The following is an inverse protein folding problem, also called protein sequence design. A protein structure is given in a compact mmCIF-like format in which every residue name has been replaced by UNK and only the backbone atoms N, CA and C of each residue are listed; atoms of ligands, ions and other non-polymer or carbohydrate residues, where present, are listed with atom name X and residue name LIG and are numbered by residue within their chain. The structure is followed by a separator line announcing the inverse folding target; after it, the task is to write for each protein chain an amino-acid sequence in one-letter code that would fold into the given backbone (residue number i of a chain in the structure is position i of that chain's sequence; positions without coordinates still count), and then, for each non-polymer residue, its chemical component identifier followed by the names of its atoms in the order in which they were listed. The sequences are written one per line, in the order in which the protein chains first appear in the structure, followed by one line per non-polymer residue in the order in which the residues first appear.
data_IF_721401397981
#
_entry.id   IF_721401397981
#
_cell.length_a   1.000
_cell.length_b   1.000
_cell.length_c   1.000
_cell.angle_alpha   90.00
_cell.angle_beta   90.00
_cell.angle_gamma   90.00
#
_symmetry.space_group_name_H-M   'P 1'
#
loop_
_entity.id
_entity.type
_entity.pdbx_description
1 polymer ?
#
# COMPACT_ATOMS: atom_id res chain seq x y z
N UNK A 1 -23.26 -40.82 -9.68
CA UNK A 1 -23.00 -40.30 -10.60
C UNK A 1 -23.06 -39.06 -10.69
N UNK A 2 -22.35 -38.35 -9.74
CA UNK A 2 -23.15 -36.74 -9.99
C UNK A 2 -22.32 -36.22 -11.44
N UNK A 3 -23.02 -35.01 -11.92
CA UNK A 3 -22.96 -34.20 -12.92
C UNK A 3 -21.63 -33.58 -12.92
N UNK A 4 -20.21 -33.49 -13.38
CA UNK A 4 -19.39 -32.69 -13.69
C UNK A 4 -20.20 -31.90 -14.47
N UNK A 5 -20.34 -30.86 -13.81
CA UNK A 5 -20.94 -29.31 -14.38
C UNK A 5 -19.62 -29.01 -15.16
N UNK A 6 -20.21 -29.04 -16.70
CA UNK A 6 -19.15 -29.01 -17.96
C UNK A 6 -19.11 -27.16 -17.38
N UNK A 7 -17.71 -26.55 -17.66
CA UNK A 7 -17.42 -25.42 -18.16
C UNK A 7 -18.24 -25.13 -19.37
N UNK A 8 -18.93 -24.25 -19.48
CA UNK A 8 -19.65 -23.34 -20.82
C UNK A 8 -18.52 -23.00 -21.53
N UNK A 9 -18.14 -23.62 -22.98
CA UNK A 9 -17.36 -23.26 -23.83
C UNK A 9 -17.20 -21.73 -24.25
N UNK A 10 -18.24 -20.95 -23.81
CA UNK A 10 -18.46 -19.40 -24.66
C UNK A 10 -18.25 -18.11 -23.94
N UNK A 11 -17.98 -18.39 -22.38
CA UNK A 11 -17.19 -17.11 -21.77
C UNK A 11 -15.63 -16.79 -22.15
N UNK A 12 -15.30 -15.99 -22.62
CA UNK A 12 -13.57 -15.78 -22.52
C UNK A 12 -13.52 -14.98 -21.49
N UNK A 13 -12.18 -15.47 -21.03
CA UNK A 13 -11.51 -15.36 -20.06
C UNK A 13 -10.92 -13.80 -19.79
N UNK A 14 -11.43 -13.22 -18.88
CA UNK A 14 -11.12 -11.21 -19.12
C UNK A 14 -9.79 -11.21 -18.97
N UNK A 15 -9.12 -10.01 -19.36
CA UNK A 15 -7.47 -9.81 -19.34
C UNK A 15 -7.39 -9.21 -17.54
N UNK A 16 -6.58 -9.34 -16.89
CA UNK A 16 -5.88 -8.71 -15.96
C UNK A 16 -4.46 -8.34 -16.16
N UNK A 17 -4.54 -6.64 -14.90
CA UNK A 17 -5.79 -5.91 -14.53
C UNK A 17 -6.62 -5.35 -15.42
N UNK A 18 -7.80 -5.28 -14.97
CA UNK A 18 -8.66 -4.56 -15.75
C UNK A 18 -9.17 -3.00 -15.45
N UNK A 19 -9.50 -2.37 -16.83
CA UNK A 19 -9.19 -0.41 -16.90
C UNK A 19 -10.76 -0.42 -15.66
N UNK A 20 -10.16 0.86 -14.90
CA UNK A 20 -10.76 1.82 -14.14
C UNK A 20 -11.89 2.24 -15.07
N UNK A 21 -12.96 3.17 -15.01
CA UNK A 21 -13.94 4.03 -15.35
C UNK A 21 -13.01 5.19 -15.70
N UNK A 22 -12.82 6.09 -16.46
CA UNK A 22 -12.39 7.04 -16.41
C UNK A 22 -13.41 8.47 -15.40
N UNK A 23 -14.66 8.16 -15.60
CA UNK A 23 -15.97 8.75 -15.03
C UNK A 23 -15.83 8.52 -13.86
N UNK A 24 -15.32 7.49 -12.84
CA UNK A 24 -15.07 6.96 -11.52
C UNK A 24 -13.75 6.48 -11.13
N UNK A 25 -12.99 7.20 -11.17
CA UNK A 25 -11.58 6.07 -10.95
C UNK A 25 -11.26 5.95 -9.63
N UNK A 26 -11.79 6.10 -8.81
CA UNK A 26 -11.78 6.06 -7.18
C UNK A 26 -12.90 4.40 -7.28
N UNK A 27 -13.53 4.25 -8.23
CA UNK A 27 -14.06 3.24 -8.19
C UNK A 27 -13.64 1.76 -9.37
N UNK A 28 -13.49 0.30 -8.16
CA UNK A 28 -12.94 -0.74 -8.57
C UNK A 28 -13.18 -0.88 -10.21
N UNK A 29 -12.54 -1.46 -11.17
CA UNK A 29 -12.76 -1.76 -12.86
C UNK A 29 -14.36 -1.99 -12.72
N UNK A 30 -15.06 -1.96 -13.79
CA UNK A 30 -16.62 -1.94 -13.85
C UNK A 30 -16.61 -3.79 -14.33
N UNK A 31 -16.02 -3.88 -15.16
CA UNK A 31 -15.71 -5.25 -15.23
C UNK A 31 -15.15 -6.29 -13.72
N UNK A 32 -14.66 -6.00 -13.24
CA UNK A 32 -14.58 -6.39 -11.39
C UNK A 32 -15.62 -6.45 -10.84
N UNK A 33 -16.03 -5.17 -10.90
CA UNK A 33 -17.37 -5.12 -9.95
C UNK A 33 -18.37 -6.24 -10.37
N UNK A 34 -18.55 -6.45 -12.13
CA UNK A 34 -19.97 -7.24 -12.37
C UNK A 34 -19.19 -9.12 -12.72
N UNK A 35 -18.31 -9.04 -12.30
CA UNK A 35 -17.42 -10.55 -11.76
C UNK A 35 -17.58 -10.63 -10.31
N UNK A 36 -17.79 -9.28 -9.82
CA UNK A 36 -18.48 -9.67 -8.31
C UNK A 36 -19.86 -10.05 -7.82
N UNK A 37 -20.28 -9.55 -8.47
CA UNK A 37 -21.85 -10.02 -8.33
C UNK A 37 -22.19 -11.33 -9.50
N UNK A 38 -22.00 -11.42 -10.68
CA UNK A 38 -22.24 -12.69 -11.19
C UNK A 38 -21.03 -14.21 -11.14
N UNK A 39 -19.84 -14.13 -10.86
CA UNK A 39 -19.01 -14.89 -10.75
C UNK A 39 -17.65 -14.44 -9.86
N UNK A 40 -18.44 -14.82 -8.48
CA UNK A 40 -17.28 -14.15 -7.22
C UNK A 40 -15.64 -14.87 -7.47
N UNK A 41 -15.88 -16.06 -7.62
CA UNK A 41 -14.52 -17.02 -8.08
C UNK A 41 -14.65 -17.28 -9.46
N UNK A 42 -13.41 -16.57 -10.09
CA UNK A 42 -13.26 -16.82 -11.60
C UNK A 42 -12.20 -17.05 -12.56
N UNK A 43 -11.72 -17.62 -13.75
CA UNK A 43 -10.82 -17.11 -13.80
C UNK A 43 -10.15 -15.80 -14.03
N UNK A 44 -9.17 -15.02 -14.38
CA UNK A 44 -8.74 -13.99 -15.35
C UNK A 44 -7.08 -14.38 -16.16
N UNK A 45 -6.78 -13.54 -16.96
CA UNK A 45 -5.77 -13.68 -17.96
C UNK A 45 -4.97 -12.93 -17.84
N UNK A 46 -3.36 -13.50 -17.35
CA UNK A 46 -2.40 -12.41 -17.22
C UNK A 46 -1.58 -11.71 -18.16
N UNK A 47 -0.89 -10.97 -18.36
CA UNK A 47 0.01 -10.42 -19.70
C UNK A 47 1.23 -11.75 -20.81
N UNK A 48 1.32 -12.89 -19.76
CA UNK A 48 1.89 -14.34 -20.34
C UNK A 48 1.14 -15.09 -20.56
N UNK A 49 -0.13 -14.78 -21.34
CA UNK A 49 -1.29 -15.90 -21.46
C UNK A 49 -1.41 -16.62 -20.40
N UNK A 50 -0.72 -16.57 -19.14
CA UNK A 50 -1.09 -17.26 -18.15
C UNK A 50 -2.46 -17.51 -17.77
N UNK A 51 -3.53 -18.28 -16.56
CA UNK A 51 -5.01 -18.14 -16.16
C UNK A 51 -5.01 -18.00 -14.74
N UNK A 52 -5.06 -17.30 -14.06
CA UNK A 52 -5.29 -17.60 -12.44
C UNK A 52 -6.68 -17.67 -12.07
N UNK A 53 -6.82 -17.50 -10.59
CA UNK A 53 -8.06 -17.31 -10.09
C UNK A 53 -8.01 -15.98 -9.63
N UNK A 54 -9.51 -15.63 -9.99
CA UNK A 54 -9.49 -13.91 -9.14
C UNK A 54 -11.00 -14.04 -8.11
N UNK A 55 -10.73 -13.74 -6.97
CA UNK A 55 -11.92 -13.63 -5.42
C UNK A 55 -11.96 -12.40 -5.28
N UNK A 56 -13.17 -12.04 -5.86
CA UNK A 56 -13.92 -10.66 -5.33
C UNK A 56 -14.45 -10.83 -3.86
N UNK A 57 -15.11 -11.98 -3.73
CA UNK A 57 -16.09 -11.87 -2.71
C UNK A 57 -15.42 -11.95 -1.22
N UNK A 58 -15.91 -10.67 -0.26
CA UNK A 58 -15.28 -10.50 1.04
C UNK A 58 -14.87 -11.91 1.89
N UNK A 59 -15.83 -11.89 1.78
CA UNK A 59 -15.65 -13.17 2.97
C UNK A 59 -14.89 -14.51 2.74
N UNK A 60 -15.07 -14.73 1.06
CA UNK A 60 -14.01 -15.73 0.50
C UNK A 60 -12.52 -14.70 0.71
N UNK A 61 -12.29 -13.89 0.19
CA UNK A 61 -11.02 -12.84 0.81
C UNK A 61 -10.55 -12.97 1.47
N UNK A 62 -11.31 -12.90 2.95
CA UNK A 62 -10.98 -12.95 4.20
C UNK A 62 -10.37 -14.06 4.80
N UNK A 63 -10.92 -15.44 4.03
CA UNK A 63 -10.66 -16.27 4.61
C UNK A 63 -9.62 -17.24 3.75
N UNK A 64 -9.32 -16.51 2.87
CA UNK A 64 -8.10 -16.71 2.18
C UNK A 64 -6.74 -16.31 2.74
N UNK A 65 -6.98 -15.32 3.21
CA UNK A 65 -5.87 -14.45 3.84
C UNK A 65 -5.33 -14.83 4.96
N UNK A 66 -6.50 -15.79 5.73
CA UNK A 66 -5.66 -16.40 6.20
C UNK A 66 -5.45 -18.15 6.71
N UNK A 67 -5.41 -18.16 5.39
CA UNK A 67 -5.22 -20.20 4.70
C UNK A 67 -4.20 -20.23 4.24
N UNK A 68 -3.50 -20.95 5.26
CA UNK A 68 -1.73 -21.31 5.23
C UNK A 68 -1.46 -21.88 3.87
N UNK A 69 -2.34 -22.85 3.48
CA UNK A 69 -2.30 -23.37 1.79
C UNK A 69 -2.13 -22.43 0.69
N UNK A 70 -2.28 -21.06 1.12
CA UNK A 70 -2.07 -20.05 0.36
C UNK A 70 -0.59 -19.64 0.25
N UNK A 71 0.53 -20.08 -0.04
CA UNK A 71 1.39 -19.47 0.16
C UNK A 71 1.92 -17.89 -0.75
N UNK A 72 2.56 -17.00 -0.21
CA UNK A 72 3.15 -16.00 -0.90
C UNK A 72 4.35 -15.63 -1.30
N UNK A 73 5.05 -17.02 -1.44
CA UNK A 73 6.72 -16.91 -1.93
C UNK A 73 6.54 -17.06 -3.39
N UNK A 74 6.72 -15.89 -3.94
CA UNK A 74 6.75 -15.50 -5.36
C UNK A 74 8.12 -16.27 -5.74
N UNK A 75 9.13 -16.95 -4.98
CA UNK A 75 9.81 -17.76 -6.04
C UNK A 75 9.05 -19.67 -6.82
N UNK A 76 7.79 -19.78 -6.49
CA UNK A 76 7.42 -20.30 -6.61
C UNK A 76 6.72 -20.84 -8.39
N UNK A 77 6.74 -21.82 -9.07
CA UNK A 77 5.84 -22.24 -10.05
C UNK A 77 4.50 -21.73 -9.99
N UNK A 78 4.34 -21.34 -11.17
CA UNK A 78 2.48 -21.30 -11.07
C UNK A 78 2.05 -19.60 -10.48
N UNK A 79 3.34 -19.06 -9.69
CA UNK A 79 2.77 -17.39 -9.24
C UNK A 79 2.38 -16.66 -9.88
N UNK A 80 1.39 -15.85 -9.90
CA UNK A 80 0.75 -15.08 -10.84
C UNK A 80 1.28 -13.65 -10.67
N UNK A 81 2.13 -13.22 -11.69
CA UNK A 81 3.13 -12.24 -11.69
C UNK A 81 2.35 -11.07 -12.76
N UNK A 82 2.52 -9.84 -12.23
CA UNK A 82 0.99 -9.00 -13.04
C UNK A 82 2.42 -8.10 -14.04
N UNK A 83 3.64 -8.41 -14.16
CA UNK A 83 4.00 -7.73 -15.21
C UNK A 83 5.89 -8.88 -15.28
N UNK A 84 6.54 -8.31 -16.96
CA UNK A 84 7.16 -9.58 -17.18
C UNK A 84 8.56 -8.79 -16.22
N UNK A 85 8.43 -7.71 -15.42
CA UNK A 85 10.09 -7.00 -14.60
C UNK A 85 9.96 -8.17 -13.57
N UNK A 86 8.25 -8.00 -12.85
CA UNK A 86 8.20 -8.50 -11.18
C UNK A 86 8.76 -10.41 -11.70
N UNK A 87 8.21 -10.94 -12.90
CA UNK A 87 8.73 -12.10 -13.19
C UNK A 87 10.00 -12.42 -13.39
N UNK A 88 10.46 -11.99 -14.01
CA UNK A 88 12.14 -11.04 -14.28
C UNK A 88 13.09 -11.26 -12.80
N UNK A 89 12.46 -10.67 -11.71
CA UNK A 89 13.25 -9.99 -10.86
C UNK A 89 13.19 -11.38 -9.44
N UNK A 90 11.94 -11.90 -9.41
CA UNK A 90 11.54 -12.70 -8.56
C UNK A 90 12.38 -14.02 -8.26
N UNK A 91 13.19 -13.85 -7.14
CA UNK A 91 14.10 -14.90 -7.15
C UNK A 91 15.57 -14.28 -6.95
N UNK A 92 15.79 -13.50 -7.55
CA UNK A 92 17.13 -12.69 -8.07
C UNK A 92 17.56 -11.53 -6.71
N UNK A 93 16.15 -11.12 -5.73
CA UNK A 93 16.25 -10.45 -4.89
C UNK A 93 15.97 -11.36 -3.51
N UNK A 94 16.98 -11.26 -2.51
CA UNK A 94 16.56 -11.92 -1.10
C UNK A 94 15.44 -11.60 -0.75
N UNK A 95 14.45 -13.05 -0.44
CA UNK A 95 13.17 -13.09 0.07
C UNK A 95 12.84 -12.06 0.91
N UNK A 96 11.79 -10.78 0.59
CA UNK A 96 11.64 -10.38 2.57
C UNK A 96 10.51 -11.25 3.24
N UNK A 97 10.36 -10.86 4.17
CA UNK A 97 9.33 -11.17 5.05
C UNK A 97 7.71 -10.75 4.48
N UNK A 98 7.65 -10.08 3.61
CA UNK A 98 6.22 -10.28 3.08
C UNK A 98 6.06 -11.21 1.89
N UNK A 99 6.80 -11.76 1.25
CA UNK A 99 6.78 -12.98 0.30
C UNK A 99 7.38 -14.59 0.79
N UNK A 100 7.45 -14.29 2.10
CA UNK A 100 7.76 -15.71 3.03
C UNK A 100 6.52 -16.31 3.64
N UNK A 101 6.53 -17.96 3.49
CA UNK A 101 5.19 -17.94 4.57
C UNK A 101 5.91 -18.91 5.51
N UNK A 102 5.37 -19.05 6.68
CA UNK A 102 5.21 -19.45 8.40
C UNK A 102 6.16 -20.48 8.26
N UNK A 103 7.03 -21.10 8.93
CA UNK A 103 7.52 -20.22 10.54
C UNK A 103 8.63 -18.97 10.28
N UNK A 104 9.30 -18.84 9.03
CA UNK A 104 10.27 -18.08 8.70
C UNK A 104 9.46 -16.60 8.98
N UNK A 105 8.76 -16.19 7.87
CA UNK A 105 7.73 -15.13 8.28
C UNK A 105 7.36 -14.78 9.60
N UNK A 106 6.76 -15.87 10.58
CA UNK A 106 7.04 -14.94 11.72
C UNK A 106 8.24 -14.76 12.61
N UNK A 107 9.30 -15.85 12.07
CA UNK A 107 10.80 -15.12 12.72
C UNK A 107 11.24 -13.77 12.19
N UNK A 108 11.27 -13.57 10.92
CA UNK A 108 11.81 -12.19 10.77
C UNK A 108 10.89 -10.91 11.15
N UNK A 109 9.22 -11.46 10.95
CA UNK A 109 8.54 -9.90 11.05
C UNK A 109 8.73 -9.39 12.67
N UNK A 110 8.66 -10.71 13.03
CA UNK A 110 9.33 -10.35 14.87
C UNK A 110 9.85 -9.81 15.37
N UNK A 111 11.38 -9.50 14.32
CA UNK A 111 12.19 -8.81 14.51
C UNK A 111 11.95 -7.20 14.56
N UNK A 112 10.89 -6.68 13.67
CA UNK A 112 10.55 -5.63 13.09
C UNK A 112 9.33 -5.04 13.71
N UNK A 113 8.54 -5.86 14.50
CA UNK A 113 7.10 -5.85 14.80
C UNK A 113 7.19 -4.87 16.11
N UNK A 114 7.96 -4.67 16.86
CA UNK A 114 8.19 -4.09 18.19
C UNK A 114 8.25 -2.46 17.65
N UNK A 115 8.90 -1.90 16.98
CA UNK A 115 9.03 -0.74 16.55
C UNK A 115 7.12 0.25 16.07
N UNK A 116 6.33 -0.87 15.51
CA UNK A 116 5.29 -0.45 14.90
C UNK A 116 4.19 -0.55 15.79
N UNK A 117 4.32 -1.02 17.20
CA UNK A 117 3.58 -0.85 18.21
C UNK A 117 2.25 0.33 18.15
N UNK A 118 1.17 0.33 18.73
CA UNK A 118 0.59 1.42 18.92
C UNK A 118 1.11 2.90 19.58
N UNK A 119 1.64 2.24 20.38
CA UNK A 119 2.07 3.22 21.63
C UNK A 119 3.50 3.92 20.93
N UNK A 120 4.10 3.19 20.59
CA UNK A 120 5.41 4.03 19.86
C UNK A 120 4.82 4.54 18.60
N UNK A 121 4.09 4.47 17.86
CA UNK A 121 3.75 5.18 16.52
C UNK A 121 3.27 6.19 17.07
N UNK A 122 2.04 6.31 17.87
CA UNK A 122 1.49 7.55 18.24
C UNK A 122 2.72 8.68 19.16
N UNK A 123 3.71 7.82 19.81
CA UNK A 123 4.86 9.19 19.86
C UNK A 123 5.57 9.72 19.06
N UNK A 124 5.23 9.63 17.61
CA UNK A 124 5.56 9.93 16.40
C UNK A 124 4.73 10.90 15.71
N UNK A 125 3.55 11.20 16.51
CA UNK A 125 2.36 11.69 16.43
C UNK A 125 3.13 13.27 15.75
N UNK A 126 3.85 14.31 17.29
CA UNK A 126 4.75 14.92 17.29
C UNK A 126 5.40 15.70 15.93
N UNK A 127 6.10 14.41 15.54
CA UNK A 127 7.32 14.74 14.32
C UNK A 127 6.24 14.98 13.03
N UNK A 128 5.28 13.85 13.16
CA UNK A 128 4.35 13.72 11.83
C UNK A 128 3.92 14.89 11.94
N UNK A 129 3.34 15.81 12.51
CA UNK A 129 2.68 16.94 12.64
C UNK A 129 3.81 18.02 12.39
N UNK A 130 4.92 17.86 12.71
CA UNK A 130 5.89 19.10 12.67
C UNK A 130 6.72 18.67 11.26
N UNK A 131 6.47 17.76 10.86
CA UNK A 131 6.84 17.65 9.08
C UNK A 131 5.93 17.95 8.06
N UNK A 132 4.44 18.28 8.50
CA UNK A 132 3.36 18.18 7.73
C UNK A 132 3.59 19.77 7.73
N UNK A 133 3.61 20.48 9.15
CA UNK A 133 3.31 21.88 9.02
C UNK A 133 4.59 22.38 8.00
N UNK A 134 5.91 21.78 8.19
CA UNK A 134 6.96 22.29 7.61
C UNK A 134 6.77 22.41 5.97
N UNK A 135 5.86 20.91 5.17
CA UNK A 135 6.09 20.65 4.47
C UNK A 135 5.05 21.93 3.42
N UNK A 136 3.45 22.37 4.33
CA UNK A 136 2.72 23.30 4.65
C UNK A 136 3.11 24.08 4.10
N UNK A 137 3.97 25.20 5.15
CA UNK A 137 4.49 25.70 5.10
C UNK A 137 5.27 26.63 3.73
N UNK A 138 6.22 25.40 3.45
CA UNK A 138 7.20 25.36 1.97
C UNK A 138 6.39 25.67 0.89
N UNK A 139 5.19 24.57 0.41
CA UNK A 139 4.10 24.55 -0.17
C UNK A 139 3.67 25.84 -0.34
N UNK A 140 3.06 26.71 0.86
CA UNK A 140 2.40 27.75 0.45
C UNK A 140 3.55 28.73 0.42
N UNK A 141 4.36 29.12 0.54
CA UNK A 141 5.61 30.21 -0.03
C UNK A 141 5.75 29.62 -1.45
N UNK A 142 5.71 28.76 -1.90
CA UNK A 142 5.99 28.36 -3.40
C UNK A 142 5.24 28.69 -4.50
N UNK A 143 5.13 27.92 -5.68
CA UNK A 143 4.44 28.20 -7.01
C UNK A 143 2.60 27.63 -6.74
N UNK A 144 1.64 28.93 -7.25
CA UNK A 144 0.27 28.73 -7.32
C UNK A 144 0.21 28.73 -8.30
N UNK A 145 -1.05 27.44 -9.29
CA UNK A 145 -0.55 26.45 -9.04
C UNK A 145 0.62 25.19 -8.48
N UNK A 146 0.58 24.14 -7.62
CA UNK A 146 1.42 23.42 -7.16
C UNK A 146 1.14 21.93 -7.53
N UNK A 147 1.96 20.88 -7.57
CA UNK A 147 1.90 19.78 -7.43
C UNK A 147 1.66 19.14 -6.33
N UNK A 148 0.72 18.79 -5.74
CA UNK A 148 0.23 18.48 -4.36
C UNK A 148 1.51 16.52 -4.09
N UNK A 149 1.35 15.90 -5.15
CA UNK A 149 2.45 14.70 -5.05
C UNK A 149 3.67 15.03 -4.66
N UNK A 150 4.72 16.54 -5.63
CA UNK A 150 6.04 16.12 -5.24
C UNK A 150 6.06 17.41 -3.79
N UNK A 151 5.19 18.36 -3.51
CA UNK A 151 4.91 19.51 -2.26
C UNK A 151 5.07 18.46 -1.34
N UNK A 152 3.70 17.28 -0.95
CA UNK A 152 3.51 16.98 -0.04
C UNK A 152 3.89 16.03 0.18
N UNK A 153 2.65 15.38 -1.07
CA UNK A 153 2.49 13.53 -0.47
C UNK A 153 3.77 12.56 -0.70
N UNK A 154 4.08 12.80 -1.53
CA UNK A 154 5.97 11.88 -1.17
C UNK A 154 7.21 12.45 -0.35
N UNK A 155 7.11 13.79 -0.07
CA UNK A 155 8.13 14.04 1.05
C UNK A 155 7.78 13.70 2.28
N UNK A 156 6.60 13.64 2.78
CA UNK A 156 6.62 13.34 4.01
C UNK A 156 6.42 11.69 4.39
N UNK A 157 6.09 10.98 3.71
CA UNK A 157 5.82 9.31 4.18
C UNK A 157 7.68 9.57 4.26
N UNK A 158 8.47 9.80 3.04
CA UNK A 158 9.55 9.84 3.30
C UNK A 158 10.70 10.02 4.62
N UNK A 159 10.08 11.34 4.61
CA UNK A 159 10.98 12.20 6.19
C UNK A 159 10.43 11.20 8.00
N UNK A 160 9.07 10.69 7.43
CA UNK A 160 8.79 9.93 8.98
C UNK A 160 9.26 8.66 9.00
N UNK A 161 9.63 7.89 7.87
CA UNK A 161 10.47 6.82 8.05
C UNK A 161 11.28 6.90 8.16
N UNK A 162 12.37 7.93 7.60
CA UNK A 162 13.75 8.35 8.28
C UNK A 162 13.63 8.50 9.64
N UNK A 163 12.79 9.07 10.25
CA UNK A 163 12.76 9.42 12.03
C UNK A 163 12.45 8.13 12.24
N UNK A 164 11.76 6.97 12.11
CA UNK A 164 11.53 6.07 12.72
C UNK A 164 12.79 5.11 12.71
N UNK A 165 13.29 5.23 11.51
CA UNK A 165 14.39 4.11 11.33
C UNK A 165 15.85 4.62 12.10
N UNK A 166 15.80 6.34 12.75
CA UNK A 166 16.96 7.03 13.42
C UNK A 166 18.05 7.64 12.60
N UNK A 167 17.93 7.79 11.07
CA UNK A 167 18.14 8.88 9.96
C UNK A 167 18.68 9.90 10.53
N UNK A 168 19.71 10.60 10.16
CA UNK A 168 19.81 11.96 10.75
C UNK A 168 19.54 13.04 10.19
N UNK A 169 18.87 14.00 10.56
CA UNK A 169 18.16 15.02 10.01
C UNK A 169 18.80 15.40 8.93
N UNK A 170 20.24 15.58 8.53
CA UNK A 170 21.50 16.19 7.69
C UNK A 170 20.92 15.34 6.48
N UNK A 171 21.09 13.75 6.79
CA UNK A 171 21.27 12.94 5.51
C UNK A 171 19.54 12.65 4.60
N UNK A 172 18.30 13.69 5.09
CA UNK A 172 17.18 13.33 4.54
C UNK A 172 17.36 13.83 2.91
N UNK A 173 17.66 14.86 2.45
CA UNK A 173 18.33 15.04 0.92
C UNK A 173 18.64 13.59 0.45
N UNK A 174 20.12 13.04 0.91
CA UNK A 174 20.34 11.70 0.59
C UNK A 174 18.89 11.01 0.48
N UNK A 175 18.36 10.51 1.31
CA UNK A 175 17.26 9.51 1.18
C UNK A 175 16.26 9.75 0.37
N UNK A 176 15.70 10.99 0.36
CA UNK A 176 14.78 11.72 -0.93
C UNK A 176 15.11 11.60 -2.14
N UNK A 177 16.16 11.74 -2.27
CA UNK A 177 16.99 11.29 -3.35
C UNK A 177 16.51 10.58 -4.49
N UNK A 178 17.51 9.12 -3.31
CA UNK A 178 17.65 7.65 -3.69
C UNK A 178 15.81 7.10 -3.25
N UNK A 179 15.40 7.19 -2.45
CA UNK A 179 13.96 6.82 -2.49
C UNK A 179 13.07 7.21 -3.80
N UNK A 180 13.15 8.15 -3.98
CA UNK A 180 12.45 9.18 -5.80
C UNK A 180 12.98 8.29 -6.60
N UNK A 181 14.65 8.42 -6.80
CA UNK A 181 14.57 7.36 -7.89
C UNK A 181 14.63 5.77 -8.15
N UNK A 182 14.47 5.08 -6.74
CA UNK A 182 14.10 4.14 -6.07
C UNK A 182 12.58 3.48 -7.39
N UNK A 183 11.54 4.61 -7.34
CA UNK A 183 10.37 4.14 -6.94
C UNK A 183 9.77 5.22 -8.33
N UNK A 184 10.67 6.01 -9.00
CA UNK A 184 10.16 6.83 -10.49
C UNK A 184 10.01 5.74 -11.73
N UNK A 185 9.41 6.21 -12.64
CA UNK A 185 9.08 5.44 -13.58
C UNK A 185 9.97 6.15 -15.01
N UNK A 186 10.18 7.03 -14.50
CA UNK A 186 11.51 7.77 -15.83
C UNK A 186 12.57 7.10 -15.41
N UNK A 187 12.95 6.83 -14.23
CA UNK A 187 14.19 5.81 -13.83
C UNK A 187 14.67 4.37 -14.34
N UNK A 188 15.13 3.83 -15.20
CA UNK A 188 15.77 3.04 -15.62
C UNK A 188 16.11 2.08 -14.84
N UNK A 189 16.14 0.87 -15.04
CA UNK A 189 16.61 -0.47 -13.73
C UNK A 189 17.59 -0.46 -13.34
N UNK A 190 18.71 0.18 -13.74
CA UNK A 190 19.84 0.55 -14.05
C UNK A 190 20.08 1.17 -12.87
N UNK A 191 19.52 2.57 -12.75
CA UNK A 191 19.42 3.56 -11.97
C UNK A 191 18.68 2.92 -10.57
N UNK A 192 17.18 2.52 -10.72
CA UNK A 192 16.63 2.06 -9.19
C UNK A 192 17.45 1.20 -8.50
N UNK A 193 18.55 0.27 -9.51
CA UNK A 193 19.36 -0.45 -8.38
C UNK A 193 20.30 0.13 -7.46
N UNK A 194 21.47 1.46 -8.44
CA UNK A 194 21.84 1.67 -7.78
C UNK A 194 21.44 2.71 -6.79
N UNK A 195 20.70 3.24 -6.63
CA UNK A 195 19.66 4.03 -5.81
C UNK A 195 19.46 3.03 -4.50
N UNK A 196 18.52 1.98 -4.80
CA UNK A 196 18.85 0.90 -3.33
C UNK A 196 19.70 0.00 -3.16
N UNK A 197 20.92 0.62 -3.71
CA UNK A 197 22.40 0.01 -3.36
C UNK A 197 22.79 0.92 -2.65
N UNK A 198 22.76 2.29 -2.52
CA UNK A 198 23.08 3.54 -1.87
C UNK A 198 22.82 3.49 -0.69
N UNK A 199 21.42 3.33 -0.31
CA UNK A 199 20.35 3.38 0.40
C UNK A 199 20.49 2.32 1.31
N UNK A 200 21.05 1.11 0.78
CA UNK A 200 21.16 -0.24 1.49
C UNK A 200 22.73 0.38 2.15
N UNK A 201 23.82 0.51 1.55
CA UNK A 201 25.11 0.47 1.76
C UNK A 201 25.00 1.97 2.93
N UNK A 202 24.26 2.44 2.99
CA UNK A 202 23.83 3.73 4.31
C UNK A 202 23.70 3.43 5.10
N UNK A 203 22.12 2.54 5.07
CA UNK A 203 21.64 1.81 6.23
C UNK A 203 22.61 0.87 7.22
N UNK A 204 23.17 0.10 6.44
CA UNK A 204 24.58 -1.04 6.83
C UNK A 204 25.56 -0.11 7.86
N UNK A 205 25.86 1.21 6.90
CA UNK A 205 26.76 2.18 7.75
C UNK A 205 26.43 2.14 9.31
N UNK A 206 24.99 2.74 8.87
CA UNK A 206 24.37 3.11 10.19
C UNK A 206 23.50 2.38 11.47
N UNK A 207 23.50 1.08 10.93
CA UNK A 207 23.63 0.09 12.00
C UNK A 207 24.78 0.10 12.25
N UNK A 208 26.17 0.13 12.11
CA UNK A 208 27.15 -0.28 12.48
C UNK A 208 27.71 0.59 13.82
N UNK A 209 26.86 2.14 13.47
CA UNK A 209 27.30 2.89 14.53
C UNK A 209 26.74 2.71 15.79
N UNK A 210 25.24 2.42 15.69
CA UNK A 210 24.60 2.31 16.47
C UNK A 210 24.89 1.88 18.26
N UNK A 211 25.79 0.76 18.25
CA UNK A 211 26.37 -0.08 19.41
C UNK A 211 26.87 1.03 20.15
N UNK A 212 27.52 2.10 18.95
CA UNK A 212 28.35 2.92 20.17
C UNK A 212 27.42 4.33 20.82
N UNK A 213 26.60 4.42 19.94
CA UNK A 213 25.34 5.66 20.78
C UNK A 213 23.84 4.86 20.23
N UNK A 214 23.30 4.56 21.05
CA UNK A 214 21.83 4.10 20.63
C UNK A 214 20.97 5.37 21.00
N UNK A 215 19.74 4.97 20.19
CA UNK A 215 18.77 5.86 20.33
C UNK A 215 17.51 4.94 20.24
N UNK A 216 16.34 5.91 20.67
CA UNK A 216 15.09 4.96 20.39
C UNK A 216 14.49 4.72 19.03
N UNK A 217 15.43 4.45 18.49
CA UNK A 217 14.66 3.90 16.64
C UNK A 217 14.63 2.99 16.46
N UNK A 218 14.41 2.26 15.40
CA UNK A 218 14.14 1.02 14.87
C UNK A 218 15.68 0.83 14.36
N UNK A 219 16.70 1.17 13.69
CA UNK A 219 18.09 0.46 13.43
C UNK A 219 18.92 0.41 14.61
N UNK A 220 18.19 1.34 15.87
CA UNK A 220 19.37 0.76 17.31
C UNK A 220 18.39 -0.36 18.27
N UNK A 221 16.85 -0.66 17.88
CA UNK A 221 16.39 -2.20 17.97
C UNK A 221 16.97 -3.40 17.20
N UNK A 222 17.13 -2.94 16.23
CA UNK A 222 17.67 -3.95 14.89
C UNK A 222 19.55 -4.33 15.31
N UNK A 223 20.03 -3.51 15.75
CA UNK A 223 21.67 -3.21 15.70
C UNK A 223 21.94 -4.10 17.25
N UNK A 224 21.17 -4.03 18.04
CA UNK A 224 20.94 -4.72 19.42
C UNK A 224 20.57 -6.45 19.32
N UNK A 225 19.87 -6.43 18.02
CA UNK A 225 19.50 -8.04 17.97
C UNK A 225 20.75 -8.44 16.99
N UNK A 226 21.76 -7.82 16.50
CA UNK A 226 22.57 -8.29 15.78
C UNK A 226 23.70 -8.86 16.78
N UNK A 227 24.01 -8.54 17.82
CA UNK A 227 24.75 -9.32 19.02
C UNK A 227 24.48 -10.13 19.31
N UNK A 228 23.08 -11.01 18.89
CA UNK A 228 22.68 -12.44 18.80
C UNK A 228 23.44 -13.32 18.09
N UNK A 229 23.74 -12.69 17.07
CA UNK A 229 23.69 -13.37 15.49
C UNK A 229 22.44 -13.49 14.43
N UNK A 230 21.30 -13.17 15.41
CA UNK A 230 20.03 -13.15 14.31
C UNK A 230 19.00 -11.73 14.45
N UNK A 231 18.92 -11.01 13.70
CA UNK A 231 19.26 -11.21 12.20
C UNK A 231 21.21 -10.42 12.02
N UNK A 232 21.98 -11.14 10.87
CA UNK A 232 22.99 -10.58 10.36
C UNK A 232 22.56 -9.23 10.46
N UNK A 233 24.06 -8.32 10.26
CA UNK A 233 23.98 -6.86 10.12
C UNK A 233 23.34 -6.78 8.56
N UNK A 234 23.38 -7.75 7.45
CA UNK A 234 23.09 -7.62 5.93
C UNK A 234 21.39 -7.97 5.91
N UNK A 235 21.17 -8.61 7.15
CA UNK A 235 19.78 -9.01 7.09
C UNK A 235 18.70 -7.29 8.11
N UNK A 236 19.43 -7.11 8.67
CA UNK A 236 18.85 -5.96 9.43
C UNK A 236 19.07 -4.90 8.55
N UNK A 237 20.31 -4.66 7.54
CA UNK A 237 19.72 -3.49 6.49
C UNK A 237 18.71 -3.44 5.44
N UNK A 238 18.91 -4.84 4.85
CA UNK A 238 17.84 -5.21 3.98
C UNK A 238 16.53 -4.83 4.44
N UNK A 239 16.20 -5.10 5.68
CA UNK A 239 14.81 -4.89 6.79
C UNK A 239 14.47 -3.45 6.60
N UNK A 240 15.65 -2.49 6.76
CA UNK A 240 15.71 -0.81 6.69
C UNK A 240 15.04 -0.52 5.51
N UNK A 241 15.72 -1.09 4.11
CA UNK A 241 15.78 -0.82 2.78
C UNK A 241 13.76 -0.76 2.61
N UNK A 242 13.79 -2.44 3.22
CA UNK A 242 12.55 -2.65 2.25
C UNK A 242 11.31 -1.93 3.22
N UNK A 243 11.35 -1.47 4.63
CA UNK A 243 10.41 -0.30 5.25
C UNK A 243 10.67 0.90 4.39
N UNK A 244 11.77 1.68 4.13
CA UNK A 244 11.94 2.84 3.68
C UNK A 244 10.50 2.77 2.62
N UNK A 245 10.83 1.76 1.64
CA UNK A 245 10.04 1.55 0.16
C UNK A 245 8.94 1.25 0.71
N UNK A 246 8.54 0.63 1.69
CA UNK A 246 7.25 0.10 1.54
C UNK A 246 5.90 0.97 2.27
N UNK A 247 6.57 1.93 3.20
CA UNK A 247 6.10 3.19 3.45
C UNK A 247 5.22 4.39 2.79
N UNK A 248 6.75 4.46 1.63
CA UNK A 248 6.99 5.62 0.74
C UNK A 248 5.67 5.71 -0.27
N UNK A 249 5.42 4.97 -1.14
CA UNK A 249 4.47 4.95 -2.14
C UNK A 249 3.06 4.84 -1.60
N UNK A 250 3.00 3.88 -0.99
CA UNK A 250 1.13 3.52 -0.66
C UNK A 250 0.78 5.07 0.53
N UNK A 251 1.45 5.34 1.72
CA UNK A 251 0.59 6.79 2.18
C UNK A 251 0.90 7.40 1.28
N UNK A 252 1.92 8.16 -0.07
CA UNK A 252 2.20 9.09 -0.90
C UNK A 252 0.74 9.39 -1.96
N UNK A 253 0.45 8.00 -2.05
CA UNK A 253 -0.42 7.42 -2.67
C UNK A 253 -2.07 8.03 -2.13
N UNK A 254 -2.00 7.30 -1.11
CA UNK A 254 -3.49 7.71 -0.19
C UNK A 254 -3.38 8.88 0.36
N UNK A 255 -2.65 9.88 0.08
CA UNK A 255 -2.72 11.28 0.82
C UNK A 255 -2.81 12.01 -0.66
N UNK A 256 -2.45 11.76 -1.78
CA UNK A 256 -2.86 12.44 -2.67
C UNK A 256 -4.41 11.74 -3.67
N UNK A 257 -4.81 10.68 -3.70
CA UNK A 257 -6.02 9.82 -3.99
C UNK A 257 -7.45 10.82 -3.11
N UNK A 258 -7.08 10.61 -1.49
CA UNK A 258 -7.69 11.30 -0.54
C UNK A 258 -8.28 12.16 -0.51
N UNK A 259 -7.10 13.51 -0.62
CA UNK A 259 -7.31 14.70 -1.14
C UNK A 259 -8.32 15.09 -2.40
N UNK A 260 -7.36 14.05 -3.18
CA UNK A 260 -8.70 14.37 -5.42
C UNK A 260 -10.18 14.05 -4.59
N UNK A 261 -10.42 12.94 -3.60
CA UNK A 261 -11.89 12.36 -3.50
C UNK A 261 -12.38 13.00 -2.22
N UNK A 262 -11.56 13.77 -1.45
CA UNK A 262 -12.55 15.09 -0.64
C UNK A 262 -12.90 15.94 -1.88
N UNK A 263 -11.88 16.48 -2.46
CA UNK A 263 -12.46 17.02 -3.46
C UNK A 263 -13.50 17.31 -4.59
N UNK A 264 -13.45 15.89 -4.40
CA UNK A 264 -14.73 15.73 -5.56
C UNK A 264 -16.21 15.42 -4.64
N UNK A 265 -15.62 15.53 -3.13
CA UNK A 265 -16.83 15.45 -2.21
C UNK A 265 -17.02 16.30 -0.79
N UNK A 266 -17.31 17.64 -1.87
CA UNK A 266 -17.36 19.05 -0.71
C UNK A 266 -18.13 18.55 0.48
N UNK A 267 -19.02 17.73 0.45
CA UNK A 267 -20.07 17.75 2.26
C UNK A 267 -19.24 16.66 2.94
N UNK A 268 -18.81 15.97 1.91
CA UNK A 268 -17.36 15.12 2.83
C UNK A 268 -16.14 15.68 3.22
N UNK A 269 -16.00 16.62 2.48
CA UNK A 269 -14.59 17.55 2.89
C UNK A 269 -15.19 18.43 3.99
N UNK A 270 -16.13 19.22 4.03
CA UNK A 270 -15.89 19.80 4.75
C UNK A 270 -16.50 19.15 6.33
N UNK A 271 -16.46 17.83 6.77
CA UNK A 271 -16.39 17.14 7.65
C UNK A 271 -15.50 17.38 8.07
N UNK A 272 -14.05 16.72 7.34
CA UNK A 272 -13.00 16.64 7.51
C UNK A 272 -11.96 18.14 8.11
N UNK A 273 -13.00 18.84 7.22
CA UNK A 273 -12.20 20.29 7.79
C UNK A 273 -12.44 21.11 8.85
N UNK A 274 -13.74 20.82 8.77
CA UNK A 274 -14.32 21.56 10.20
C UNK A 274 -14.57 21.07 11.50
N UNK A 275 -14.09 20.07 11.81
CA UNK A 275 -13.93 19.17 12.88
C UNK A 275 -12.58 19.09 13.27
N UNK A 276 -12.80 19.34 14.89
CA UNK A 276 -10.87 19.40 16.00
C UNK A 276 -11.61 18.14 16.55
N UNK A 277 -12.44 17.63 16.50
CA UNK A 277 -12.40 15.91 17.31
C UNK A 277 -11.70 14.90 16.35
N UNK A 278 -9.96 14.28 17.15
CA UNK A 278 -9.53 13.08 16.02
C UNK A 278 -10.36 12.11 15.76
N UNK A 279 -11.29 11.59 16.79
CA UNK A 279 -12.57 10.28 16.09
C UNK A 279 -13.28 10.31 14.98
N UNK A 280 -13.42 11.71 14.96
CA UNK A 280 -14.20 12.33 13.16
C UNK A 280 -12.70 11.75 12.39
N UNK A 281 -11.93 12.16 12.32
CA UNK A 281 -10.95 12.18 11.70
C UNK A 281 -10.00 10.81 11.27
N UNK A 282 -9.95 10.33 12.46
CA UNK A 282 -9.74 8.68 12.63
C UNK A 282 -11.09 7.78 11.46
N UNK A 283 -12.53 7.59 12.03
CA UNK A 283 -13.25 7.43 11.16
C UNK A 283 -13.38 7.86 9.57
N UNK A 284 -12.87 9.19 9.40
CA UNK A 284 -12.93 9.66 7.80
C UNK A 284 -11.25 8.79 7.27
N UNK A 285 -10.40 8.62 7.77
CA UNK A 285 -9.29 8.05 7.19
C UNK A 285 -9.65 6.07 6.98
N UNK A 286 -10.47 5.73 7.97
CA UNK A 286 -10.58 4.49 7.64
C UNK A 286 -11.61 4.20 6.63
N UNK A 287 -12.30 5.48 6.31
CA UNK A 287 -14.07 5.15 5.11
C UNK A 287 -12.79 5.98 3.58
N UNK A 288 -11.92 6.26 4.02
CA UNK A 288 -10.79 7.04 2.50
C UNK A 288 -10.18 5.66 2.53
N UNK A 289 -9.69 4.98 3.25
CA UNK A 289 -8.54 3.22 3.20
C UNK A 289 -9.75 2.59 2.18
N UNK A 290 -10.70 2.32 2.77
CA UNK A 290 -11.69 1.27 2.43
C UNK A 290 -12.29 2.01 0.76
N UNK A 291 -12.43 3.06 0.72
CA UNK A 291 -12.84 3.64 -0.57
C UNK A 291 -11.58 3.67 -2.05
N UNK A 292 -10.56 3.95 -0.98
CA UNK A 292 -9.53 4.16 -2.36
C UNK A 292 -8.92 2.49 -2.48
N UNK A 293 -8.45 1.78 -1.66
CA UNK A 293 -7.79 0.72 -1.59
C UNK A 293 -6.66 0.46 -2.31
N UNK A 294 -5.83 1.41 -2.40
CA UNK A 294 -4.56 1.65 -3.21
C UNK A 294 -3.48 0.71 -3.50
N UNK A 295 -3.72 -0.37 -3.00
CA UNK A 295 -3.31 -1.52 -3.44
C UNK A 295 -4.33 -2.47 -4.72
N UNK A 296 -4.33 -2.04 -5.42
CA UNK A 296 -5.53 -1.94 -6.03
C UNK A 296 -5.38 -3.90 -6.84
N UNK A 297 -3.99 -3.98 -7.28
CA UNK A 297 -3.56 -4.78 -8.26
C UNK A 297 -3.88 -6.14 -7.44
N UNK A 298 -4.60 -6.32 -6.18
CA UNK A 298 -4.66 -7.57 -5.13
C UNK A 298 -3.64 -8.43 -4.65
N UNK A 299 -3.34 -8.87 -3.89
CA UNK A 299 -2.31 -9.52 -3.26
C UNK A 299 -2.71 -11.14 -4.09
N UNK A 300 -2.11 -11.58 -4.00
CA UNK A 300 -1.16 -12.97 -4.94
C UNK A 300 -1.02 -13.84 -4.13
N UNK A 301 -1.00 -15.00 -4.49
CA UNK A 301 -1.44 -16.69 -3.75
C UNK A 301 -1.04 -17.78 -4.50
N UNK A 302 -0.13 -18.48 -3.81
CA UNK A 302 0.32 -19.52 -5.03
C UNK A 302 -0.91 -20.94 -3.88
N UNK A 303 -1.96 -21.58 -4.27
CA UNK A 303 -2.04 -22.67 -3.29
C UNK A 303 -1.24 -24.00 -3.80
N UNK A 304 -1.17 -24.40 -2.45
CA UNK A 304 0.08 -25.46 -1.96
C UNK A 304 -0.58 -27.06 -1.93
N UNK A 305 -2.20 -26.86 -1.41
CA UNK A 305 -2.83 -27.95 -1.63
C UNK A 305 -4.15 -27.72 -2.58
N UNK A 306 -5.18 -28.91 -2.54
CA UNK A 306 -6.17 -28.51 -3.00
C UNK A 306 -7.32 -27.89 -2.28
N UNK A 307 -8.12 -26.75 -2.32
CA UNK A 307 -9.13 -26.36 -1.74
C UNK A 307 -10.11 -26.03 -2.40
N UNK A 308 -11.54 -25.81 -1.36
CA UNK A 308 -12.78 -25.18 -2.17
C UNK A 308 -12.87 -23.68 -1.75
N UNK A 309 -13.28 -22.45 -2.36
CA UNK A 309 -13.66 -21.40 -2.66
C UNK A 309 -14.98 -21.04 -3.10
N UNK A 310 -15.67 -20.70 -2.57
CA UNK A 310 -16.71 -20.47 -3.53
C UNK A 310 -17.30 -21.34 -3.94
N UNK A 311 -17.56 -22.29 -3.84
CA UNK A 311 -17.80 -23.89 -4.71
C UNK A 311 -17.09 -23.68 -5.59
N UNK A 312 -15.67 -23.39 -5.68
CA UNK A 312 -15.19 -23.47 -7.05
C UNK A 312 -13.64 -24.06 -6.35
N UNK A 313 -13.45 -25.15 -7.24
CA UNK A 313 -12.08 -25.97 -6.33
C UNK A 313 -10.89 -25.87 -7.15
N UNK A 314 -10.47 -24.94 -5.97
CA UNK A 314 -8.80 -24.45 -6.94
C UNK A 314 -8.01 -25.75 -6.37
N UNK A 315 -6.70 -25.93 -7.41
CA UNK A 315 -6.05 -27.39 -7.29
C UNK A 315 -4.62 -26.81 -7.02
N UNK A 316 -3.61 -27.45 -5.96
CA UNK A 316 -2.35 -27.12 -6.21
C UNK A 316 -1.37 -26.71 -7.18
N UNK A 317 -0.59 -25.74 -7.03
CA UNK A 317 -0.15 -25.21 -8.16
C UNK A 317 -0.77 -23.83 -8.70
N UNK A 318 -1.93 -23.56 -8.60
CA UNK A 318 -2.55 -22.63 -9.10
C UNK A 318 -2.45 -20.86 -8.45
N UNK A 319 -2.35 -20.37 -9.41
CA UNK A 319 -2.37 -18.91 -8.52
C UNK A 319 -3.71 -18.24 -8.35
N UNK A 320 -3.92 -17.51 -7.16
CA UNK A 320 -4.70 -16.93 -7.03
C UNK A 320 -4.40 -15.51 -6.59
N UNK A 321 -5.59 -14.76 -7.45
CA UNK A 321 -5.71 -12.79 -6.69
C UNK A 321 -6.62 -12.49 -5.98
N UNK A 322 -6.38 -11.64 -4.91
CA UNK A 322 -6.91 -11.55 -3.87
C UNK A 322 -7.26 -9.57 -3.81
N UNK A 323 -8.22 -9.47 -5.15
CA UNK A 323 -8.48 -8.00 -5.21
C UNK A 323 -9.17 -7.48 -4.24
N UNK A 324 -8.65 -6.85 -2.95
CA UNK A 324 -9.19 -5.85 -1.98
C UNK A 324 -10.47 -5.03 -1.98
N UNK A 325 -10.04 -4.42 -3.12
CA UNK A 325 -10.86 -3.08 -3.92
C UNK A 325 -12.35 -3.67 -3.82
N UNK A 326 -12.43 -4.83 -4.21
CA UNK A 326 -14.45 -5.48 -4.44
C UNK A 326 -14.42 -6.12 -3.29
N UNK A 327 -13.87 -6.15 -2.08
CA UNK A 327 -14.46 -7.06 -0.66
C UNK A 327 -14.82 -5.85 0.08
N UNK A 328 -14.15 -4.63 -0.13
CA UNK A 328 -14.24 -3.16 0.32
C UNK A 328 -15.21 -1.90 -0.45
N UNK A 329 -15.88 -2.52 -1.47
CA UNK A 329 -16.84 -2.52 -2.18
C UNK A 329 -18.34 -3.09 -2.32
N UNK A 330 -18.32 -4.16 -1.30
CA UNK A 330 -19.26 -5.02 -0.98
C UNK A 330 -20.32 -4.57 -0.39
N UNK A 331 -21.88 -4.58 -0.94
CA UNK A 331 -22.50 -4.06 -0.19
C UNK A 331 -23.04 -5.16 0.55
N UNK A 332 -23.19 -6.48 0.37
CA UNK A 332 -23.42 -6.89 2.22
C UNK A 332 -22.74 -6.37 3.17
N UNK A 333 -21.74 -5.90 2.98
CA UNK A 333 -20.65 -5.59 3.78
C UNK A 333 -20.54 -4.28 4.27
N UNK A 334 -20.19 -3.52 3.46
CA UNK A 334 -20.61 -1.58 3.17
C UNK A 334 -21.96 -0.96 2.57
N UNK A 335 -23.33 -0.91 3.07
CA UNK A 335 -24.30 -0.19 2.53
C UNK A 335 -24.07 0.91 1.72
N UNK A 336 -24.55 1.31 0.58
CA UNK A 336 -23.99 2.34 -0.66
C UNK A 336 -22.23 2.14 -0.67
N UNK A 337 -21.91 1.04 -1.35
CA UNK A 337 -20.21 1.28 -1.39
C UNK A 337 -19.46 1.93 -2.09
N UNK A 338 -20.41 2.98 -2.77
CA UNK A 338 -20.07 3.78 -4.20
C UNK A 338 -19.98 4.95 -3.36
N UNK A 339 -20.59 5.11 -2.14
CA UNK A 339 -21.16 6.50 -2.04
C UNK A 339 -19.61 6.49 -0.78
N UNK A 340 -18.95 7.54 -1.21
CA UNK A 340 -17.70 8.37 0.21
C UNK A 340 -18.79 8.78 1.17
N UNK A 341 -18.82 8.02 2.30
CA UNK A 341 -19.31 8.63 4.02
C UNK A 341 -18.59 8.38 4.87
N UNK A 342 -17.88 9.71 5.26
CA UNK A 342 -16.39 9.84 5.89
C UNK A 342 -17.24 9.40 7.63
N UNK A 343 -18.34 9.25 7.43
CA UNK A 343 -19.02 9.39 9.07
C UNK A 343 -19.59 7.63 9.16
N UNK A 344 -19.28 7.07 7.64
CA UNK A 344 -20.07 5.05 7.97
C UNK A 344 -18.83 4.20 9.13
N UNK A 345 -19.19 3.61 10.14
CA UNK A 345 -18.69 2.09 10.69
C UNK A 345 -17.31 1.56 9.34
N UNK A 346 -16.37 2.06 8.81
CA UNK A 346 -15.39 1.69 7.94
C UNK A 346 -14.44 0.42 8.66
N UNK A 347 -14.04 0.39 9.71
CA UNK A 347 -13.19 -0.44 10.35
C UNK A 347 -12.99 -1.83 10.36
N UNK A 348 -14.16 -2.47 9.47
CA UNK A 348 -13.81 -3.56 8.46
C UNK A 348 -13.12 -3.94 7.65
N UNK A 349 -12.48 -3.08 6.48
CA UNK A 349 -12.30 -2.82 5.67
C UNK A 349 -10.57 -3.43 5.30
N UNK A 350 -10.33 -4.43 4.32
CA UNK A 350 -9.61 -4.80 3.53
C UNK A 350 -8.25 -4.44 2.76
N UNK A 351 -8.00 -2.98 3.17
CA UNK A 351 -6.81 -2.23 2.43
C UNK A 351 -6.06 -2.40 2.83
N UNK A 352 -5.46 -3.21 4.08
CA UNK A 352 -4.25 -3.52 4.86
C UNK A 352 -4.19 -4.94 4.67
N UNK A 353 -4.52 -5.58 3.78
CA UNK A 353 -4.64 -6.84 3.84
C UNK A 353 -5.76 -7.48 5.29
N UNK A 354 -5.70 -8.78 5.71
CA UNK A 354 -5.94 -9.29 6.36
C UNK A 354 -4.87 -10.72 7.23
N UNK A 355 -5.06 -11.70 8.01
CA UNK A 355 -3.87 -13.01 8.46
C UNK A 355 -2.58 -11.96 8.86
N UNK A 356 -1.49 -12.61 8.69
CA UNK A 356 -0.38 -12.75 9.05
C UNK A 356 0.40 -11.77 8.25
N UNK A 357 0.07 -11.91 7.33
CA UNK A 357 0.76 -10.68 6.15
C UNK A 357 -0.19 -9.12 6.28
N UNK A 358 -1.27 -8.83 7.13
CA UNK A 358 -1.48 -7.98 7.20
C UNK A 358 -0.63 -6.80 7.64
N UNK A 359 -1.02 -5.46 7.10
CA UNK A 359 0.49 -4.31 6.48
C UNK A 359 1.02 -4.00 8.53
N UNK A 360 2.00 -3.92 8.59
CA UNK A 360 2.86 -3.92 9.44
C UNK A 360 3.07 -2.40 10.11
N UNK A 361 2.91 -1.58 9.22
CA UNK A 361 3.00 0.28 8.71
C UNK A 361 1.82 0.67 8.71
N UNK A 362 0.69 -0.37 9.27
CA UNK A 362 -0.81 0.19 9.44
C UNK A 362 -1.27 1.18 10.42
N UNK A 363 -0.49 1.47 11.77
CA UNK A 363 -0.25 2.21 12.68
C UNK A 363 -0.31 3.62 12.64
N UNK A 364 1.10 3.61 11.69
CA UNK A 364 1.84 5.12 11.43
C UNK A 364 1.24 5.37 10.04
N UNK A 365 0.79 4.67 8.76
CA UNK A 365 -0.27 5.19 7.90
C UNK A 365 -1.58 5.56 8.29
N UNK A 366 -2.20 5.28 9.19
CA UNK A 366 -3.13 5.93 10.09
C UNK A 366 -3.01 7.39 10.94
N UNK A 367 -1.92 7.05 11.40
CA UNK A 367 -1.33 8.70 11.66
C UNK A 367 -0.79 9.96 10.86
N UNK A 368 0.14 9.63 9.75
CA UNK A 368 0.19 10.11 8.65
C UNK A 368 -0.97 10.97 8.32
N UNK A 369 -1.86 10.07 7.61
CA UNK A 369 -3.23 10.03 7.01
C UNK A 369 -4.32 11.20 7.92
N UNK A 370 -4.44 10.87 9.50
CA UNK A 370 -4.93 11.79 9.99
C UNK A 370 -4.85 13.19 10.18
N UNK A 371 -3.78 14.01 10.21
CA UNK A 371 -2.71 14.21 10.73
C UNK A 371 -2.26 15.65 9.30
N UNK A 372 -2.19 14.97 8.07
CA UNK A 372 -2.10 15.48 6.80
C UNK A 372 -3.50 15.52 6.90
N UNK A 373 -4.39 15.34 6.21
CA UNK A 373 -5.77 15.54 6.07
C UNK A 373 -6.40 16.67 7.07
N UNK A 374 -6.48 16.53 8.30
CA UNK A 374 -6.76 17.54 9.33
C UNK A 374 -6.05 18.51 9.07
N UNK A 375 -4.81 18.70 9.29
CA UNK A 375 -4.06 20.39 8.75
C UNK A 375 -3.92 20.79 7.73
N UNK A 376 -3.94 19.77 6.78
CA UNK A 376 -3.92 20.68 5.28
C UNK A 376 -5.48 21.14 4.85
N UNK A 377 -6.50 20.93 5.21
CA UNK A 377 -7.92 21.42 5.45
C UNK A 377 -8.29 22.97 6.41
N UNK A 378 -7.98 22.30 6.83
CA UNK A 378 -7.78 23.35 8.37
C UNK A 378 -6.65 25.00 7.79
N UNK A 379 -5.68 24.56 7.25
CA UNK A 379 -4.41 25.66 6.77
C UNK A 379 -4.70 25.97 5.77
N UNK A 380 -5.68 25.43 4.74
CA UNK A 380 -5.35 25.40 2.96
C UNK A 380 -6.66 25.25 2.87
N UNK A 381 -7.92 25.98 3.94
CA UNK A 381 -9.68 25.71 3.53
C UNK A 381 -10.05 26.28 2.12
N UNK A 382 -9.53 26.76 1.16
CA UNK A 382 -9.90 27.07 -0.06
C UNK A 382 -8.85 26.31 -0.95
N UNK A 383 -8.17 25.23 -0.46
CA UNK A 383 -7.62 24.10 -1.47
C UNK A 383 -8.78 23.95 -2.13
N UNK A 384 -8.28 23.75 -4.21
CA UNK A 384 -8.84 22.88 -5.01
C UNK A 384 -8.42 22.54 -6.17
N UNK A 385 -8.60 21.90 -6.80
CA UNK A 385 -8.14 20.90 -8.15
C UNK A 385 -7.63 22.35 -9.25
N UNK A 386 -6.55 22.18 -10.05
CA UNK A 386 -6.37 23.26 -10.77
C UNK A 386 -6.28 22.52 -12.10
N UNK A 387 -6.54 21.35 -11.90
CA UNK A 387 -6.65 20.62 -13.37
C UNK A 387 -8.23 19.89 -13.48
N UNK A 388 -9.07 19.10 -14.34
CA UNK A 388 -10.14 18.67 -13.99
C UNK A 388 -10.16 16.75 -13.80
N UNK A 389 -11.01 16.17 -13.53
CA UNK A 389 -10.51 14.70 -13.03
C UNK A 389 -9.94 13.74 -14.62
N UNK A 390 -10.30 14.55 -15.66
CA UNK A 390 -9.88 13.50 -16.77
C UNK A 390 -8.46 13.78 -17.29
N UNK A 391 -8.31 15.25 -16.71
CA UNK A 391 -6.45 15.92 -16.95
C UNK A 391 -5.94 15.49 -15.81
N UNK A 392 -6.33 14.95 -14.96
CA UNK A 392 -5.35 13.83 -13.70
C UNK A 392 -4.54 12.50 -14.40
N UNK A 393 -3.33 12.43 -14.29
CA UNK A 393 -2.61 11.72 -14.54
C UNK A 393 -2.57 10.21 -13.62
N UNK A 394 -3.36 9.36 -13.68
CA UNK A 394 -3.53 8.04 -13.19
C UNK A 394 -2.63 7.28 -13.11
N UNK A 395 -2.40 5.97 -11.96
CA UNK A 395 -1.15 5.04 -11.72
C UNK A 395 -2.02 4.06 -12.39
N UNK A 396 -2.54 3.65 -14.07
CA UNK A 396 -3.23 2.12 -14.10
C UNK A 396 -1.71 1.52 -14.25
N UNK A 397 -0.82 1.72 -14.52
CA UNK A 397 0.34 0.52 -14.55
C UNK A 397 1.39 0.73 -13.61
N UNK A 398 0.77 0.86 -12.43
CA UNK A 398 1.67 0.26 -10.99
C UNK A 398 0.35 -0.79 -9.97
N UNK A 399 1.11 -1.31 -9.43
CA UNK A 399 0.58 -2.23 -8.36
C UNK A 399 -0.19 -1.39 -7.08
N UNK A 400 0.38 0.03 -6.98
CA UNK A 400 -0.16 0.83 -5.62
C UNK A 400 -0.70 2.06 -6.63
N UNK A 401 -2.21 2.24 -6.48
CA UNK A 401 -3.20 3.11 -7.65
C UNK A 401 -2.51 4.39 -6.66
N UNK A 402 -2.86 5.58 -7.78
CA UNK A 402 -2.42 6.58 -7.34
C UNK A 402 -2.52 7.87 -8.41
N UNK A 403 -1.67 8.71 -8.72
CA UNK A 403 -1.79 10.02 -9.32
C UNK A 403 0.02 10.37 -9.60
N UNK A 404 0.38 10.63 -10.60
CA UNK A 404 1.53 11.16 -11.18
C UNK A 404 1.69 12.36 -10.25
N UNK A 405 1.09 13.17 -10.82
CA UNK A 405 0.64 14.82 -10.25
C UNK A 405 -0.99 14.87 -9.65
N UNK A 406 -0.75 15.81 -9.33
CA UNK A 406 -2.34 16.45 -8.01
C UNK A 406 -2.11 18.05 -8.51
N UNK A 407 -2.25 18.35 -9.71
CA UNK A 407 -2.23 19.98 -9.98
C UNK A 407 -3.18 20.76 -8.49
N UNK A 408 -2.91 21.45 -7.76
CA UNK A 408 -4.02 22.03 -6.92
C UNK A 408 -3.47 23.63 -6.58
N UNK A 409 -4.56 24.11 -6.57
CA UNK A 409 -4.60 25.62 -6.28
C UNK A 409 -4.96 26.10 -4.57
N UNK A 410 -4.93 27.17 -4.18
CA UNK A 410 -5.41 28.25 -2.90
C UNK A 410 -6.31 28.96 -3.22
#
# INVERSE_FOLDING_TARGET
MTPLLAHDPSESVPDFPMPRDPACPFAPPPEMTRLHDERPVSKVRLWDGSTHWLVTRYDDQRALYGDARLSVDVTRRGFPYLSAGFKETAGKTPPSFLNMDDPEHARIRRMVTAPFTIKRMEALRPTVQRITDELIDAMLAGPNPVDLVGALALPLPSLVICELLGVPYEDHDFFQRHSKVGVSRESTAQESRAANLALYRYLERLLGLKPADPADDMLSDLAARTASGDPTRHEAAMLGVLLLGAGHETTANMISLGVLALLEHPEQLAVVRDTDDPKVLAGAVEELLRYLTVVHSGQRRLALEDLEVGGQHIRAGEGVIIPGATGNWSPDRFPDPGRLDVRRDARRHMAFGFGIHQCLGQPLARIELQVVYGTLFRRVPHLRGAATLEEIPFKDDGIVYGVHELPVRW
#
